data_IF_128192425708
#
_entry.id   IF_128192425708
#
_cell.length_a   1.000
_cell.length_b   1.000
_cell.length_c   1.000
_cell.angle_alpha   90.00
_cell.angle_beta   90.00
_cell.angle_gamma   90.00
#
_symmetry.space_group_name_H-M   'P 1'
#
loop_
_entity.id
_entity.type
_entity.pdbx_description
1 polymer ?
#
# COMPACT_ATOMS: atom_id res chain seq x y z
N UNK A 1 20.69 -9.47 -12.69
CA UNK A 1 20.13 -8.14 -11.45
C UNK A 1 19.67 -8.13 -10.72
N UNK A 2 20.47 -7.79 -9.38
CA UNK A 2 20.62 -7.84 -7.85
C UNK A 2 19.96 -6.67 -7.68
N UNK A 3 19.16 -6.58 -6.28
CA UNK A 3 18.68 -5.82 -5.60
C UNK A 3 20.18 -5.21 -4.31
N UNK A 4 20.45 -4.05 -4.66
CA UNK A 4 21.28 -3.81 -3.06
C UNK A 4 21.10 -3.63 -2.25
N UNK A 5 19.91 -3.78 -1.75
CA UNK A 5 19.43 -3.85 -0.02
C UNK A 5 19.43 -5.51 0.17
N UNK A 6 19.61 -6.36 -0.85
CA UNK A 6 19.78 -7.91 -0.73
C UNK A 6 21.26 -8.23 -0.74
N UNK A 7 22.43 -7.40 -0.86
CA UNK A 7 23.52 -7.83 -0.88
C UNK A 7 23.76 -7.89 0.56
N UNK A 8 24.36 -9.03 1.03
CA UNK A 8 25.16 -9.31 2.04
C UNK A 8 26.40 -7.78 2.64
N UNK A 9 26.51 -7.55 3.95
CA UNK A 9 27.32 -6.75 4.08
C UNK A 9 28.07 -7.20 5.68
N UNK A 10 29.25 -6.99 5.70
CA UNK A 10 30.14 -7.43 6.83
C UNK A 10 29.28 -6.20 8.06
N UNK A 11 29.52 -6.58 8.83
CA UNK A 11 29.27 -5.72 10.13
C UNK A 11 30.69 -4.85 10.57
N UNK A 12 30.68 -3.74 10.81
CA UNK A 12 31.67 -2.64 10.63
C UNK A 12 32.36 -2.50 9.50
N UNK A 13 31.97 -2.85 8.24
CA UNK A 13 32.62 -2.56 6.91
C UNK A 13 32.14 -1.01 6.44
N UNK A 14 33.24 0.15 7.07
CA UNK A 14 32.61 1.79 6.49
C UNK A 14 32.90 2.50 5.84
N UNK A 15 34.32 1.45 4.92
CA UNK A 15 34.85 2.22 4.00
C UNK A 15 34.29 1.44 2.67
N UNK A 16 33.56 2.24 1.88
CA UNK A 16 32.45 2.01 0.50
C UNK A 16 33.47 2.77 -0.63
N UNK A 17 34.21 1.57 -1.39
CA UNK A 17 34.84 1.87 -2.62
C UNK A 17 34.11 1.20 -3.90
N UNK A 18 34.47 1.79 -5.35
CA UNK A 18 33.92 0.75 -6.14
C UNK A 18 34.91 0.15 -6.41
N UNK A 19 36.31 -0.49 -6.35
CA UNK A 19 36.88 -1.49 -6.56
C UNK A 19 36.68 -2.71 -5.42
N UNK A 20 36.05 -2.49 -4.10
CA UNK A 20 35.78 -3.14 -2.90
C UNK A 20 34.30 -3.54 -3.10
N UNK A 21 33.60 -2.95 -3.29
CA UNK A 21 32.18 -3.29 -3.99
C UNK A 21 32.19 -4.14 -5.38
N UNK A 22 32.91 -3.99 -6.28
CA UNK A 22 33.03 -4.65 -7.55
C UNK A 22 33.86 -6.25 -6.62
N UNK A 23 34.87 -5.75 -6.21
CA UNK A 23 35.19 -7.23 -5.65
C UNK A 23 34.53 -8.09 -4.65
N UNK A 24 33.64 -7.39 -4.11
CA UNK A 24 32.53 -8.22 -3.16
C UNK A 24 30.75 -8.45 -4.14
N UNK A 25 30.77 -8.27 -4.89
CA UNK A 25 29.93 -8.65 -5.63
C UNK A 25 30.64 -10.39 -6.53
N UNK A 26 31.89 -9.88 -7.02
CA UNK A 26 32.37 -10.65 -7.56
C UNK A 26 32.60 -12.00 -6.60
N UNK A 27 33.16 -12.18 -5.36
CA UNK A 27 32.77 -12.94 -4.52
C UNK A 27 31.61 -14.00 -4.53
N UNK A 28 30.41 -12.97 -3.59
CA UNK A 28 29.05 -13.36 -3.74
C UNK A 28 28.49 -13.74 -4.88
N UNK A 29 29.02 -13.45 -5.86
CA UNK A 29 28.00 -14.34 -7.50
C UNK A 29 28.80 -15.41 -7.55
N UNK A 30 30.01 -15.75 -7.24
CA UNK A 30 30.96 -16.94 -7.37
C UNK A 30 30.18 -17.62 -5.75
N UNK A 31 29.61 -17.41 -5.09
CA UNK A 31 29.67 -18.46 -3.84
C UNK A 31 28.16 -19.12 -4.12
N UNK A 32 26.85 -18.22 -4.99
CA UNK A 32 25.98 -18.25 -5.11
C UNK A 32 25.04 -17.58 -3.88
N UNK A 33 25.48 -16.58 -3.24
CA UNK A 33 24.58 -15.55 -2.31
C UNK A 33 24.07 -14.50 -2.91
N UNK A 34 24.12 -14.18 -4.07
CA UNK A 34 23.55 -13.01 -4.52
C UNK A 34 22.06 -13.78 -5.01
N UNK A 35 20.81 -12.72 -4.58
CA UNK A 35 19.48 -12.66 -4.60
C UNK A 35 19.22 -11.99 -6.30
N UNK A 36 18.83 -12.85 -7.19
CA UNK A 36 18.31 -12.21 -8.81
C UNK A 36 17.21 -11.53 -8.08
N UNK A 37 17.16 -10.45 -8.94
CA UNK A 37 15.81 -9.81 -9.06
C UNK A 37 15.69 -9.69 -10.64
N UNK A 38 14.30 -9.95 -10.96
CA UNK A 38 13.36 -9.93 -11.89
C UNK A 38 13.69 -8.60 -12.61
N UNK A 39 13.78 -8.23 -13.62
CA UNK A 39 13.80 -7.24 -14.32
C UNK A 39 12.50 -6.62 -14.62
N UNK A 40 11.39 -5.86 -14.82
CA UNK A 40 10.38 -5.19 -15.65
C UNK A 40 10.80 -5.26 -17.56
N UNK A 41 9.85 -5.51 -18.02
CA UNK A 41 10.10 -5.23 -19.55
C UNK A 41 10.23 -3.60 -19.43
N UNK A 42 10.43 -2.81 -20.55
CA UNK A 42 9.78 -1.73 -20.75
C UNK A 42 8.39 -0.90 -20.57
N UNK A 43 7.41 -1.59 -21.21
CA UNK A 43 5.65 -1.89 -20.96
C UNK A 43 5.55 -1.92 -19.83
N UNK A 44 6.17 -3.21 -18.94
CA UNK A 44 5.71 -2.96 -17.44
C UNK A 44 5.98 -2.08 -16.90
N UNK A 45 7.59 -1.79 -16.64
CA UNK A 45 7.87 -0.34 -15.86
C UNK A 45 7.38 0.76 -16.22
N UNK A 46 6.44 1.42 -17.43
CA UNK A 46 5.40 2.10 -18.03
C UNK A 46 4.42 2.59 -17.16
N UNK A 47 3.58 1.57 -17.30
CA UNK A 47 2.19 1.10 -16.22
C UNK A 47 2.56 1.47 -14.68
N UNK A 48 3.73 0.92 -14.32
CA UNK A 48 4.27 1.01 -12.77
C UNK A 48 4.53 2.55 -12.39
N UNK A 49 5.30 2.83 -13.60
CA UNK A 49 5.92 4.52 -13.18
C UNK A 49 4.14 5.43 -13.16
N UNK A 50 3.32 4.93 -14.09
CA UNK A 50 1.78 5.94 -14.36
C UNK A 50 1.20 5.59 -12.51
N UNK A 51 1.58 4.30 -11.74
CA UNK A 51 1.48 3.98 -10.86
C UNK A 51 1.79 4.82 -10.02
N UNK A 52 2.91 4.80 -9.57
CA UNK A 52 3.93 5.76 -8.81
C UNK A 52 3.75 6.98 -8.49
N UNK A 53 3.30 7.88 -10.00
CA UNK A 53 2.82 8.92 -10.06
C UNK A 53 1.47 8.78 -9.18
N UNK A 54 0.74 8.49 -9.41
CA UNK A 54 -0.20 8.39 -8.37
C UNK A 54 -0.32 8.15 -6.97
N UNK A 55 0.55 7.39 -6.50
CA UNK A 55 1.04 7.34 -5.10
C UNK A 55 1.55 8.03 -4.84
N UNK A 56 2.32 9.76 -5.46
CA UNK A 56 3.04 10.46 -4.83
C UNK A 56 2.36 11.35 -4.59
N UNK A 57 1.08 11.58 -5.79
CA UNK A 57 -0.38 12.36 -5.58
C UNK A 57 -0.93 12.39 -4.42
N UNK A 58 -1.06 11.18 -4.13
CA UNK A 58 -1.70 11.14 -2.72
C UNK A 58 -1.11 11.35 -1.68
N UNK A 59 0.06 11.39 -1.48
CA UNK A 59 1.21 11.49 -0.48
C UNK A 59 1.13 13.49 -0.75
N UNK A 60 1.18 13.48 -1.87
CA UNK A 60 1.02 14.91 -1.78
C UNK A 60 -0.09 15.93 -1.48
N UNK A 61 -1.39 15.23 -1.56
CA UNK A 61 -2.66 15.77 -1.37
C UNK A 61 -2.74 15.35 -0.24
N UNK A 62 -2.32 14.34 0.84
CA UNK A 62 -2.31 14.35 2.53
C UNK A 62 -1.38 15.66 2.74
N UNK A 63 -0.42 15.95 2.44
CA UNK A 63 0.38 16.80 3.07
C UNK A 63 0.27 18.22 2.50
N UNK A 64 -0.94 18.59 1.67
CA UNK A 64 -1.76 19.73 1.28
C UNK A 64 -3.06 19.90 2.86
N UNK A 65 -3.17 18.74 2.95
CA UNK A 65 -4.74 18.58 3.92
C UNK A 65 -3.79 19.24 5.22
N UNK A 66 -2.68 18.01 5.19
CA UNK A 66 -1.70 18.47 6.89
C UNK A 66 -1.46 20.11 7.28
N UNK A 67 -0.86 20.54 6.48
CA UNK A 67 -0.94 22.05 5.66
C UNK A 67 -1.92 22.87 6.42
N UNK A 68 -2.86 22.67 5.55
CA UNK A 68 -3.84 23.87 5.86
C UNK A 68 -4.69 22.98 7.27
N UNK A 69 -5.04 22.31 7.62
CA UNK A 69 -4.96 21.85 8.75
C UNK A 69 -4.07 22.69 10.12
N UNK A 70 -2.98 22.28 9.68
CA UNK A 70 -2.37 23.06 10.78
C UNK A 70 -2.20 24.43 10.89
N UNK A 71 -2.16 25.37 9.75
CA UNK A 71 -2.77 26.58 9.79
C UNK A 71 -4.07 27.11 10.49
N UNK A 72 -5.17 26.27 10.38
CA UNK A 72 -6.28 26.63 11.12
C UNK A 72 -5.82 26.01 12.51
N UNK A 73 -5.49 25.17 12.47
CA UNK A 73 -5.45 24.66 14.53
C UNK A 73 -4.05 26.53 14.91
N UNK A 74 -3.55 26.54 14.00
CA UNK A 74 -2.52 27.59 14.91
C UNK A 74 -3.58 28.47 15.46
N UNK A 75 -4.18 29.04 14.42
CA UNK A 75 -5.14 30.47 14.88
C UNK A 75 -6.39 29.83 15.83
N UNK A 76 -6.18 28.88 15.94
CA UNK A 76 -7.27 28.13 17.11
C UNK A 76 -8.94 27.99 16.42
N UNK A 77 -8.64 27.60 15.38
CA UNK A 77 -10.08 27.57 14.14
C UNK A 77 -9.82 25.73 14.50
N UNK A 78 -10.56 25.21 15.28
CA UNK A 78 -10.65 23.55 15.27
C UNK A 78 -11.84 22.88 14.76
N UNK A 79 -12.13 22.04 14.31
CA UNK A 79 -13.32 21.07 13.54
C UNK A 79 -13.47 20.72 14.90
N UNK A 80 -14.61 20.14 15.39
CA UNK A 80 -15.18 19.14 16.28
C UNK A 80 -16.56 18.53 16.12
N UNK A 81 -16.77 18.87 14.99
CA UNK A 81 -18.50 17.89 14.26
C UNK A 81 -18.20 16.60 13.55
N UNK A 82 -17.21 15.69 14.01
CA UNK A 82 -17.14 14.88 13.03
C UNK A 82 -15.67 14.41 12.43
N UNK A 83 -15.47 13.19 11.84
CA UNK A 83 -14.36 13.20 11.04
C UNK A 83 -14.23 14.13 10.05
N UNK A 84 -12.64 14.34 9.77
CA UNK A 84 -11.83 15.06 8.94
C UNK A 84 -11.85 14.82 7.75
N UNK A 85 -12.06 16.06 6.86
CA UNK A 85 -12.24 15.77 5.09
C UNK A 85 -13.52 14.83 4.39
N UNK A 86 -14.50 15.27 5.72
CA UNK A 86 -15.77 15.07 4.92
C UNK A 86 -16.17 16.08 4.10
N UNK A 87 -17.78 16.23 3.51
CA UNK A 87 -17.90 17.21 2.92
C UNK A 87 -18.52 18.59 4.08
N UNK A 88 -18.91 18.21 4.96
CA UNK A 88 -19.46 18.75 6.27
C UNK A 88 -17.93 19.95 6.47
N UNK A 89 -16.51 19.09 7.03
CA UNK A 89 -15.87 19.67 7.16
C UNK A 89 -14.92 20.38 6.09
N UNK A 90 -15.31 20.55 4.74
CA UNK A 90 -15.00 20.70 3.61
C UNK A 90 -15.89 22.61 3.77
N UNK A 91 -16.93 22.22 3.71
CA UNK A 91 -17.84 23.33 3.93
C UNK A 91 -17.47 24.45 4.84
N UNK A 92 -16.70 23.75 6.24
CA UNK A 92 -16.41 24.39 7.32
C UNK A 92 -15.24 25.10 7.24
N UNK A 93 -14.46 24.85 6.46
CA UNK A 93 -13.11 25.36 5.95
C UNK A 93 -13.87 26.44 5.10
N UNK A 94 -14.10 26.45 4.00
CA UNK A 94 -14.69 27.35 3.33
C UNK A 94 -15.66 28.45 3.65
N UNK A 95 -16.00 27.92 4.79
CA UNK A 95 -16.72 29.20 5.78
C UNK A 95 -15.44 30.03 6.43
N UNK A 96 -14.50 29.91 6.45
CA UNK A 96 -13.46 30.24 7.50
C UNK A 96 -13.39 31.87 6.61
N UNK A 97 -13.19 32.32 7.94
CA UNK A 97 -12.39 34.12 7.49
C UNK A 97 -11.51 34.37 8.72
N UNK A 98 -10.38 35.41 7.91
CA UNK A 98 -9.59 36.28 8.78
C UNK A 98 -9.50 37.43 8.55
N UNK A 99 -9.53 38.46 9.38
CA UNK A 99 -9.42 39.71 9.27
C UNK A 99 -8.29 40.14 8.67
N UNK A 100 -7.00 39.69 8.95
CA UNK A 100 -5.93 40.07 8.80
C UNK A 100 -5.58 39.53 6.72
N UNK A 101 -5.30 40.55 6.28
CA UNK A 101 -5.25 40.19 4.94
C UNK A 101 -4.09 39.07 4.57
N UNK A 102 -3.19 38.98 5.08
CA UNK A 102 -1.99 38.03 5.10
C UNK A 102 -2.45 36.75 5.42
N UNK A 103 -2.74 36.51 6.79
CA UNK A 103 -3.85 35.50 7.09
C UNK A 103 -4.95 34.52 5.79
N UNK A 104 -5.89 36.06 5.59
CA UNK A 104 -6.76 35.38 4.11
C UNK A 104 -6.06 34.85 3.13
N UNK A 105 -4.85 35.56 2.59
CA UNK A 105 -4.20 35.19 1.42
C UNK A 105 -3.24 33.86 1.98
N UNK A 106 -2.86 33.78 2.51
CA UNK A 106 -2.67 32.33 3.27
C UNK A 106 -3.44 30.91 3.45
N UNK A 107 -4.49 31.09 3.58
CA UNK A 107 -5.68 30.89 3.66
C UNK A 107 -5.66 30.18 2.13
N UNK A 108 -5.99 31.17 1.21
CA UNK A 108 -6.12 31.21 -0.28
C UNK A 108 -5.80 30.31 -0.42
N UNK A 109 -4.42 30.57 -0.53
CA UNK A 109 -3.09 29.52 -1.18
C UNK A 109 -3.27 28.27 -0.64
N UNK A 110 -3.50 27.90 0.22
CA UNK A 110 -3.43 26.43 0.76
C UNK A 110 -4.68 25.74 0.62
N UNK A 111 -5.57 26.57 0.06
CA UNK A 111 -6.48 25.49 -0.71
C UNK A 111 -6.84 25.68 -1.86
N UNK A 112 -6.01 26.82 -2.59
CA UNK A 112 -5.51 26.40 -4.06
C UNK A 112 -4.40 25.42 -3.94
N UNK A 113 -3.41 24.99 -3.19
CA UNK A 113 -2.98 24.19 -3.66
C UNK A 113 -3.54 23.11 -3.08
N UNK A 114 -4.34 22.85 -2.29
CA UNK A 114 -5.16 20.88 -2.20
C UNK A 114 -5.95 20.83 -3.46
N UNK A 115 -6.81 22.00 -4.21
CA UNK A 115 -7.65 21.62 -5.37
C UNK A 115 -6.89 21.64 -6.27
N UNK A 116 -5.50 22.08 -6.40
CA UNK A 116 -4.64 21.95 -7.62
C UNK A 116 -4.12 20.17 -7.19
N UNK A 117 -3.78 19.74 -6.43
CA UNK A 117 -3.77 17.92 -5.86
C UNK A 117 -4.61 17.03 -6.17
N UNK A 118 -5.97 17.63 -6.21
CA UNK A 118 -7.18 16.95 -6.44
C UNK A 118 -7.41 16.76 -7.85
N UNK A 119 -7.16 17.76 -8.43
CA UNK A 119 -7.18 17.65 -9.99
C UNK A 119 -6.36 16.71 -10.61
N UNK A 120 -5.16 17.12 -10.26
CA UNK A 120 -4.22 16.25 -10.63
C UNK A 120 -4.84 14.40 -10.55
N UNK A 121 -4.50 14.47 -9.19
CA UNK A 121 -5.04 13.15 -9.06
C UNK A 121 -6.26 12.95 -9.42
N UNK A 122 -7.25 13.33 -9.83
CA UNK A 122 -8.69 12.86 -10.97
C UNK A 122 -8.41 12.55 -12.54
N UNK A 123 -7.21 13.40 -12.87
CA UNK A 123 -6.48 13.43 -14.20
C UNK A 123 -5.25 12.10 -14.36
N UNK A 124 -5.03 11.95 -13.40
CA UNK A 124 -4.04 10.52 -13.45
C UNK A 124 -4.65 9.10 -13.49
N UNK A 125 -5.93 9.48 -12.60
CA UNK A 125 -6.95 8.05 -11.91
C UNK A 125 -7.75 7.99 -13.44
N UNK A 126 -7.77 8.94 -14.30
CA UNK A 126 -8.38 8.54 -15.55
C UNK A 126 -7.44 8.27 -16.57
N UNK A 127 -6.41 8.42 -16.73
CA UNK A 127 -5.27 8.34 -17.45
C UNK A 127 -4.83 6.21 -16.87
N UNK A 128 -5.21 6.18 -15.29
CA UNK A 128 -4.50 4.80 -15.02
C UNK A 128 -5.97 3.74 -15.87
N UNK A 129 -7.47 4.25 -15.33
CA UNK A 129 -8.40 3.23 -15.76
C UNK A 129 -8.45 2.73 -17.08
N UNK A 130 -8.13 3.24 -18.48
CA UNK A 130 -7.81 1.92 -19.52
C UNK A 130 -7.01 0.60 -19.07
N UNK A 131 -6.10 1.34 -18.36
CA UNK A 131 -4.92 -0.21 -18.21
C UNK A 131 -5.44 -1.11 -17.16
N UNK A 132 -6.09 -0.78 -16.41
CA UNK A 132 -6.75 -2.38 -15.73
C UNK A 132 -7.70 -3.13 -16.80
N UNK A 133 -8.29 -2.78 -17.82
CA UNK A 133 -8.84 -3.39 -18.51
C UNK A 133 -7.88 -3.83 -20.16
N UNK A 134 -6.89 -3.42 -20.05
CA UNK A 134 -5.87 -4.34 -21.36
C UNK A 134 -4.62 -5.16 -20.93
N UNK A 135 -4.47 -6.10 -21.81
CA UNK A 135 -3.92 -7.25 -20.88
C UNK A 135 -2.33 -7.19 -21.14
N UNK A 136 -1.55 -7.23 -20.13
CA UNK A 136 -1.68 -8.77 -19.61
C UNK A 136 -2.17 -8.53 -17.90
N UNK A 137 -2.84 -7.23 -17.75
CA UNK A 137 -3.20 -6.75 -16.38
C UNK A 137 -5.34 -6.92 -16.31
N UNK A 138 -5.77 -7.01 -17.24
CA UNK A 138 -7.21 -7.51 -17.26
C UNK A 138 -7.36 -8.31 -16.21
N UNK A 139 -7.14 -9.41 -16.49
CA UNK A 139 -7.09 -10.93 -15.74
C UNK A 139 -6.50 -10.50 -13.94
N UNK A 140 -5.14 -10.17 -13.62
CA UNK A 140 -5.01 -9.52 -12.32
C UNK A 140 -5.77 -8.87 -11.90
N UNK A 141 -6.15 -7.98 -11.79
CA UNK A 141 -6.86 -6.59 -11.87
C UNK A 141 -8.52 -7.18 -11.54
N UNK A 142 -9.07 -7.91 -12.83
CA UNK A 142 -10.56 -8.34 -12.15
C UNK A 142 -10.15 -9.50 -11.15
N UNK A 143 -9.59 -10.13 -10.70
CA UNK A 143 -9.38 -11.29 -9.79
C UNK A 143 -8.92 -10.63 -8.37
N UNK A 144 -8.36 -10.03 -8.25
CA UNK A 144 -7.55 -9.27 -7.41
C UNK A 144 -9.32 -8.05 -6.78
N UNK A 145 -9.45 -7.70 -7.66
CA UNK A 145 -11.17 -6.49 -7.40
C UNK A 145 -12.05 -7.31 -7.08
N UNK A 146 -11.75 -8.55 -6.76
CA UNK A 146 -13.05 -9.68 -5.92
C UNK A 146 -12.47 -9.38 -4.21
N UNK A 147 -11.83 -8.96 -4.33
CA UNK A 147 -11.30 -8.95 -2.90
C UNK A 147 -12.03 -7.85 -1.74
N UNK A 148 -12.44 -7.47 -0.97
CA UNK A 148 -12.71 -6.40 -0.28
C UNK A 148 -12.31 -5.93 0.13
N UNK A 149 -11.81 -4.40 0.08
CA UNK A 149 -10.94 -3.10 0.16
C UNK A 149 -9.76 -3.39 -0.84
N UNK A 150 -9.66 -3.86 -1.77
CA UNK A 150 -9.04 -3.93 -2.96
C UNK A 150 -10.18 -3.32 -4.14
N UNK A 151 -10.17 -2.05 -4.67
CA UNK A 151 -10.53 -1.57 -5.73
C UNK A 151 -9.79 -1.70 -7.11
N UNK A 152 -10.22 -0.91 -8.33
CA UNK A 152 -9.44 -1.54 -9.31
C UNK A 152 -7.91 -0.41 -9.32
N UNK A 153 -8.40 0.55 -9.20
CA UNK A 153 -6.88 1.49 -9.17
C UNK A 153 -5.92 0.41 -7.91
N UNK A 154 -6.09 0.17 -7.08
CA UNK A 154 -5.32 -0.78 -5.43
C UNK A 154 -5.30 -1.91 -6.34
N UNK A 155 -5.74 -2.84 -7.24
CA UNK A 155 -5.65 -3.98 -7.85
C UNK A 155 -4.33 -3.72 -8.99
N UNK A 156 -4.42 -2.69 -10.17
CA UNK A 156 -3.80 -1.55 -10.76
C UNK A 156 -2.45 -1.82 -10.42
N UNK A 157 -2.62 -1.35 -8.88
CA UNK A 157 -1.60 -1.00 -8.22
C UNK A 157 -0.21 -2.03 -8.34
N UNK A 158 -1.50 -2.89 -7.30
CA UNK A 158 -0.88 -4.88 -6.72
C UNK A 158 -0.25 -5.06 -8.66
N UNK A 159 -1.03 -5.46 -9.58
CA UNK A 159 -0.68 -5.98 -10.47
C UNK A 159 0.70 -5.55 -11.51
N UNK A 160 0.56 -4.27 -11.45
CA UNK A 160 2.11 -4.04 -12.14
C UNK A 160 2.99 -3.96 -11.23
N UNK A 161 3.16 -3.57 -9.69
CA UNK A 161 4.00 -3.69 -8.71
C UNK A 161 4.61 -5.32 -8.69
N UNK A 162 3.70 -6.21 -8.95
CA UNK A 162 4.34 -7.16 -8.38
C UNK A 162 4.43 -8.53 -9.90
N UNK A 163 3.82 -8.23 -10.76
CA UNK A 163 3.77 -8.49 -12.40
C UNK A 163 4.00 -9.85 -12.17
N UNK A 164 4.60 -10.91 -12.00
CA UNK A 164 4.90 -12.22 -12.14
C UNK A 164 4.58 -12.67 -10.91
N UNK A 165 3.53 -13.36 -10.20
CA UNK A 165 3.55 -13.64 -8.91
C UNK A 165 3.69 -15.13 -8.76
N UNK A 166 4.41 -15.81 -9.75
CA UNK A 166 4.66 -17.40 -9.35
C UNK A 166 6.41 -17.34 -9.16
N UNK A 167 6.86 -16.19 -9.53
CA UNK A 167 8.21 -16.05 -8.55
C UNK A 167 8.55 -16.32 -7.27
N UNK A 168 7.28 -15.89 -6.64
CA UNK A 168 7.33 -16.19 -5.18
C UNK A 168 6.54 -18.04 -4.71
N UNK A 169 7.78 -19.05 -4.47
CA UNK A 169 7.80 -20.28 -4.06
C UNK A 169 6.84 -20.33 -3.36
N UNK A 170 5.84 -19.87 -2.64
CA UNK A 170 5.04 -20.25 -1.22
C UNK A 170 4.60 -18.58 -0.93
N UNK A 171 3.63 -18.21 -0.48
CA UNK A 171 2.46 -17.00 0.72
C UNK A 171 3.97 -16.24 1.25
N UNK A 172 4.34 -17.23 2.13
CA UNK A 172 5.11 -16.78 3.15
C UNK A 172 6.00 -16.08 2.24
N UNK A 173 6.62 -16.61 1.44
CA UNK A 173 7.57 -15.42 0.19
C UNK A 173 6.87 -14.37 -0.05
N UNK A 174 5.80 -14.32 -0.54
CA UNK A 174 5.08 -13.26 -0.99
C UNK A 174 5.09 -12.04 0.53
N UNK A 175 4.57 -13.03 1.34
CA UNK A 175 4.55 -12.28 2.42
C UNK A 175 5.94 -10.99 2.95
N UNK A 176 7.11 -12.11 3.02
CA UNK A 176 8.28 -11.27 3.12
C UNK A 176 8.62 -10.26 2.23
N UNK A 177 8.43 -10.38 1.13
CA UNK A 177 8.46 -9.43 0.14
C UNK A 177 7.59 -8.43 -0.01
N UNK A 178 6.54 -8.04 0.98
CA UNK A 178 5.68 -7.20 1.46
C UNK A 178 6.37 -6.07 2.84
N UNK A 179 7.32 -6.73 2.93
CA UNK A 179 7.30 -6.21 4.63
C UNK A 179 6.75 -6.63 5.69
N UNK A 180 5.68 -6.90 5.64
CA UNK A 180 4.49 -7.08 6.60
C UNK A 180 4.88 -8.30 7.73
N UNK A 181 6.01 -8.98 7.53
CA UNK A 181 6.14 -10.45 8.47
C UNK A 181 7.12 -9.15 9.30
N UNK A 182 6.63 -9.87 10.50
CA UNK A 182 7.58 -9.13 12.03
C UNK A 182 9.10 -9.53 11.63
N UNK A 183 9.59 -8.18 11.75
CA UNK A 183 10.94 -8.81 12.71
C UNK A 183 11.43 -9.80 13.92
N UNK A 184 12.36 -10.76 14.16
CA UNK A 184 12.35 -11.30 14.82
C UNK A 184 13.42 -11.66 15.47
N UNK A 185 14.13 -11.52 16.63
CA UNK A 185 15.06 -11.66 17.63
C UNK A 185 15.54 -12.74 18.01
N UNK A 186 15.04 -13.86 18.13
CA UNK A 186 14.95 -15.28 19.08
C UNK A 186 15.91 -16.15 19.19
N UNK A 187 16.42 -16.34 20.67
CA UNK A 187 17.57 -17.31 21.21
C UNK A 187 17.38 -18.16 21.55
N UNK A 188 17.49 -19.34 21.32
CA UNK A 188 17.43 -20.52 22.64
C UNK A 188 15.72 -20.44 22.97
N UNK A 189 15.00 -20.94 23.68
CA UNK A 189 13.84 -21.29 23.93
C UNK A 189 12.41 -19.32 23.82
N UNK A 190 13.32 -18.71 24.16
CA UNK A 190 12.94 -17.19 24.01
C UNK A 190 12.12 -16.15 22.61
N UNK A 191 11.41 -16.51 22.28
CA UNK A 191 10.80 -15.81 20.37
C UNK A 191 10.39 -14.18 21.07
N UNK A 192 11.09 -13.58 20.74
CA UNK A 192 10.94 -11.68 20.54
C UNK A 192 11.02 -11.39 19.04
N UNK A 193 9.16 -11.14 19.24
CA UNK A 193 8.80 -10.50 17.68
C UNK A 193 8.89 -9.11 17.52
N UNK A 194 9.49 -8.49 17.05
CA UNK A 194 9.65 -6.51 17.05
C UNK A 194 8.77 -6.34 15.72
N UNK A 195 8.69 -5.27 15.60
CA UNK A 195 7.89 -4.45 14.60
C UNK A 195 8.20 -4.74 13.14
N UNK A 196 7.01 -4.44 12.16
CA UNK A 196 7.22 -5.20 10.93
C UNK A 196 8.76 -5.01 10.10
N UNK A 197 9.41 -5.93 9.24
CA UNK A 197 10.36 -5.59 8.78
C UNK A 197 10.67 -4.46 7.81
N UNK A 198 9.44 -4.11 7.19
CA UNK A 198 9.49 -2.92 5.85
C UNK A 198 10.31 -3.18 4.86
N UNK A 199 11.19 -4.21 4.73
CA UNK A 199 11.37 -4.58 3.80
C UNK A 199 10.69 -5.36 2.50
N UNK A 200 11.72 -4.86 1.38
CA UNK A 200 10.82 -5.09 0.35
C UNK A 200 9.97 -4.20 -0.27
N UNK A 201 8.65 -4.38 -1.08
CA UNK A 201 8.15 -3.12 -1.83
C UNK A 201 6.69 -2.61 -0.93
N UNK A 202 7.12 -1.31 -0.79
CA UNK A 202 6.57 -0.29 -0.23
C UNK A 202 5.31 0.15 -0.82
N UNK A 203 5.04 0.07 -2.38
CA UNK A 203 3.83 -0.03 -2.65
C UNK A 203 2.86 -0.82 -2.83
N UNK A 204 3.28 -2.37 -2.49
CA UNK A 204 2.91 -3.29 -2.05
C UNK A 204 1.90 -2.93 -1.22
N UNK A 205 3.06 -3.14 -0.02
CA UNK A 205 2.44 -3.01 1.30
C UNK A 205 1.58 -2.22 1.62
N UNK A 206 1.64 -1.05 1.27
CA UNK A 206 0.80 0.49 1.73
C UNK A 206 -0.81 0.19 1.04
N UNK A 207 -1.08 -0.65 -0.22
CA UNK A 207 -2.01 -1.04 -0.71
C UNK A 207 -2.86 -2.41 -0.16
N UNK A 208 -2.19 -3.15 0.37
CA UNK A 208 -2.55 -4.00 1.19
C UNK A 208 -2.86 -3.80 2.66
N UNK A 209 -2.36 -2.41 3.24
CA UNK A 209 -2.69 -2.13 4.73
C UNK A 209 -4.18 -1.20 4.08
N UNK A 210 -4.15 -0.39 3.47
CA UNK A 210 -5.01 0.49 2.88
C UNK A 210 -6.37 -0.53 2.76
N UNK A 211 -6.11 -1.73 2.28
CA UNK A 211 -7.21 -2.69 1.84
C UNK A 211 -7.69 -3.45 3.05
N UNK A 212 -6.85 -3.40 3.97
CA UNK A 212 -6.85 -4.43 5.25
C UNK A 212 -7.91 -4.21 6.04
N UNK A 213 -7.85 -2.45 5.83
CA UNK A 213 -8.88 -1.19 6.78
C UNK A 213 -10.22 -2.17 6.75
N UNK A 214 -10.78 -2.46 5.52
CA UNK A 214 -12.42 -2.84 5.07
C UNK A 214 -12.68 -4.17 6.26
N UNK A 215 -11.32 -4.95 6.76
CA UNK A 215 -11.70 -6.32 7.44
C UNK A 215 -11.86 -6.02 8.80
N UNK A 216 -12.07 -4.49 9.19
CA UNK A 216 -12.53 -4.07 10.80
C UNK A 216 -13.87 -4.53 10.87
N UNK A 217 -14.72 -4.18 10.03
CA UNK A 217 -16.45 -4.40 9.51
C UNK A 217 -16.33 -5.95 9.17
N UNK A 218 -18.00 -6.30 10.08
CA UNK A 218 -18.32 -7.50 9.93
C UNK A 218 -18.41 -8.43 7.87
N UNK A 219 -17.75 -9.32 7.89
CA UNK A 219 -18.35 -10.08 6.35
C UNK A 219 -19.53 -9.11 5.88
N UNK A 220 -19.25 -9.00 4.40
CA UNK A 220 -20.40 -8.76 3.54
C UNK A 220 -20.16 -8.08 1.85
N UNK A 221 -20.97 -8.47 1.08
CA UNK A 221 -20.82 -8.03 0.01
C UNK A 221 -21.64 -7.21 -0.50
N UNK A 222 -21.24 -5.84 -0.82
CA UNK A 222 -22.26 -4.54 -0.74
C UNK A 222 -22.61 -4.22 -2.12
N UNK A 223 -22.99 -3.83 -3.06
CA UNK A 223 -23.46 -3.34 -4.48
C UNK A 223 -22.34 -3.51 -5.08
N UNK A 224 -21.15 -2.42 -4.46
CA UNK A 224 -19.94 -2.25 -4.69
C UNK A 224 -19.01 -3.55 -5.41
N UNK A 225 -19.16 -3.99 -4.34
CA UNK A 225 -18.34 -5.24 -4.29
C UNK A 225 -18.52 -6.80 -5.19
N UNK A 226 -20.51 -6.42 -5.10
CA UNK A 226 -20.88 -7.26 -5.86
C UNK A 226 -21.09 -7.25 -7.08
N UNK A 227 -21.07 -5.33 -7.99
CA UNK A 227 -20.93 -5.81 -9.39
C UNK A 227 -19.45 -6.01 -9.89
N UNK A 228 -18.58 -5.96 -9.21
CA UNK A 228 -17.01 -6.09 -9.55
C UNK A 228 -16.91 -8.07 -9.55
N UNK A 229 -17.87 -8.76 -8.52
CA UNK A 229 -17.61 -10.06 -8.19
C UNK A 229 -18.92 -10.48 -9.68
N UNK A 230 -19.34 -9.59 -10.55
CA UNK A 230 -20.76 -10.46 -11.15
C UNK A 230 -19.87 -11.61 -12.03
N UNK A 231 -19.16 -11.19 -12.83
CA UNK A 231 -18.36 -12.09 -13.73
C UNK A 231 -17.29 -13.44 -13.39
N UNK A 232 -16.90 -12.84 -12.02
CA UNK A 232 -16.26 -13.77 -11.23
C UNK A 232 -16.48 -15.00 -11.69
N UNK A 233 -15.20 -15.75 -11.43
CA UNK A 233 -14.99 -17.52 -11.56
C UNK A 233 -15.36 -17.78 -9.75
N UNK A 234 -16.24 -19.14 -9.50
CA UNK A 234 -17.21 -19.86 -8.53
C UNK A 234 -15.55 -19.54 -7.54
N UNK A 235 -14.15 -20.20 -7.97
CA UNK A 235 -13.47 -20.33 -7.39
C UNK A 235 -12.85 -19.16 -6.98
N UNK A 236 -12.82 -18.01 -7.55
CA UNK A 236 -12.46 -16.48 -6.59
C UNK A 236 -13.31 -15.95 -5.68
N UNK A 237 -14.75 -16.15 -6.13
CA UNK A 237 -15.53 -16.01 -5.33
C UNK A 237 -15.47 -16.35 -4.22
N UNK A 238 -15.37 -17.66 -3.91
CA UNK A 238 -14.91 -18.23 -2.88
C UNK A 238 -14.08 -18.28 -1.78
N UNK A 239 -12.53 -18.31 -2.41
CA UNK A 239 -11.56 -17.64 -1.82
C UNK A 239 -11.28 -16.24 -1.36
N UNK A 240 -12.50 -15.13 -2.14
CA UNK A 240 -12.78 -13.75 -1.57
C UNK A 240 -13.63 -13.84 -0.41
N UNK A 241 -14.18 -14.70 -0.27
CA UNK A 241 -15.47 -15.23 0.71
C UNK A 241 -14.43 -15.51 2.19
N UNK A 242 -13.75 -16.44 1.73
CA UNK A 242 -13.31 -17.37 3.06
C UNK A 242 -12.05 -16.46 3.36
N UNK A 243 -11.66 -15.31 2.77
CA UNK A 243 -10.57 -14.06 3.17
C UNK A 243 -11.70 -13.33 3.92
N UNK A 244 -12.39 -12.76 3.74
CA UNK A 244 -13.13 -12.16 4.56
C UNK A 244 -13.82 -12.53 6.05
N UNK A 245 -14.15 -13.64 5.75
CA UNK A 245 -14.62 -14.38 7.00
C UNK A 245 -13.25 -14.35 8.15
N UNK A 246 -12.18 -15.40 7.14
CA UNK A 246 -10.95 -15.53 7.83
C UNK A 246 -10.14 -13.90 8.39
N UNK A 247 -10.14 -13.39 7.84
CA UNK A 247 -9.51 -11.52 8.00
C UNK A 247 -10.35 -10.88 9.25
N UNK A 248 -11.48 -10.61 9.01
CA UNK A 248 -12.41 -10.31 10.51
C UNK A 248 -11.89 -10.76 11.71
N UNK A 249 -12.30 -12.20 11.52
CA UNK A 249 -12.11 -12.98 12.76
C UNK A 249 -10.99 -12.63 13.55
N UNK A 250 -9.33 -12.53 12.54
CA UNK A 250 -7.65 -12.29 13.22
C UNK A 250 -8.30 -10.71 13.49
N UNK A 251 -8.87 -9.38 12.88
CA UNK A 251 -8.96 -8.50 13.47
C UNK A 251 -9.51 -8.37 14.59
N UNK A 252 -10.43 -9.23 14.92
CA UNK A 252 -11.78 -9.40 15.88
C UNK A 252 -10.61 -9.73 17.13
N UNK A 253 -9.95 -11.14 17.08
CA UNK A 253 -9.10 -11.77 18.17
C UNK A 253 -7.69 -10.85 18.16
N UNK A 254 -7.12 -10.16 17.74
CA UNK A 254 -6.65 -9.48 17.83
C UNK A 254 -6.35 -8.02 18.82
N UNK A 255 -7.71 -6.92 18.03
CA UNK A 255 -8.11 -6.32 19.01
C UNK A 255 -8.80 -6.44 20.47
N UNK A 256 -9.35 -7.73 20.66
CA UNK A 256 -10.10 -8.31 22.01
C UNK A 256 -8.85 -8.52 22.83
N UNK A 257 -7.60 -8.77 22.58
CA UNK A 257 -6.17 -8.82 23.15
C UNK A 257 -6.15 -7.74 23.30
N UNK A 258 -6.54 -6.48 23.01
CA UNK A 258 -6.10 -4.86 23.54
C UNK A 258 -4.95 -4.32 22.32
N UNK A 259 -4.81 -4.89 21.75
CA UNK A 259 -4.16 -4.58 20.23
C UNK A 259 -4.50 -3.67 19.79
N UNK A 260 -3.46 -2.24 19.28
CA UNK A 260 -4.30 -1.17 18.87
C UNK A 260 -4.31 -1.13 17.30
N UNK A 261 -6.03 -0.85 16.91
CA UNK A 261 -6.08 -1.40 15.51
C UNK A 261 -4.94 -1.00 14.60
N UNK A 262 -4.42 -0.28 14.60
CA UNK A 262 -3.44 -0.23 13.17
C UNK A 262 -2.40 -1.19 13.28
N UNK A 263 -2.18 -2.32 14.95
CA UNK A 263 -1.26 -3.14 14.41
C UNK A 263 -2.16 -4.14 14.09
N UNK A 264 -3.38 -4.36 14.72
CA UNK A 264 -4.28 -5.32 14.08
C UNK A 264 -4.46 -5.43 12.76
N UNK A 265 -5.00 -4.25 11.71
CA UNK A 265 -4.82 -3.98 10.53
C UNK A 265 -3.93 -4.41 9.70
N UNK A 266 -2.71 -4.19 10.18
CA UNK A 266 -1.04 -4.36 10.19
C UNK A 266 -0.88 -5.87 9.44
N UNK A 267 -1.30 -6.60 10.94
CA UNK A 267 -1.62 -8.08 10.69
C UNK A 267 -2.70 -8.92 10.30
N UNK A 268 -3.55 -8.20 9.42
CA UNK A 268 -4.46 -8.79 8.48
C UNK A 268 -3.77 -8.51 7.09
N UNK A 269 -3.33 -6.80 6.99
CA UNK A 269 -2.87 -6.74 6.27
C UNK A 269 -1.68 -8.10 5.50
N UNK A 270 -0.97 -8.80 6.31
CA UNK A 270 0.03 -9.52 5.88
C UNK A 270 -0.44 -11.05 5.94
N UNK A 271 -1.61 -11.23 6.42
CA UNK A 271 -2.44 -12.73 6.20
C UNK A 271 -3.00 -12.15 4.52
N UNK A 272 -3.67 -10.83 4.43
CA UNK A 272 -4.57 -10.65 3.21
C UNK A 272 -3.28 -10.87 2.28
N UNK A 273 -1.62 -10.23 2.26
CA UNK A 273 -0.95 -10.57 1.03
C UNK A 273 -0.94 -12.52 0.53
N UNK A 274 -0.98 -12.94 1.95
CA UNK A 274 -0.94 -14.29 1.59
C UNK A 274 -2.54 -15.05 0.76
N UNK A 275 -3.32 -14.55 0.96
CA UNK A 275 -5.02 -14.97 0.09
C UNK A 275 -4.49 -14.04 -1.23
N UNK A 276 -3.95 -13.14 -1.48
CA UNK A 276 -3.84 -12.41 -2.57
C UNK A 276 -2.77 -13.35 -3.48
N UNK A 277 -1.85 -13.80 -3.03
CA UNK A 277 -0.87 -14.46 -3.57
C UNK A 277 -1.83 -16.36 -4.07
N UNK A 278 -2.16 -16.40 -3.10
CA UNK A 278 -2.57 -18.00 -3.37
C UNK A 278 -4.11 -17.90 -4.57
N UNK A 279 -4.57 -16.32 -4.99
CA UNK A 279 -5.46 -16.06 -5.75
C UNK A 279 -5.02 -15.89 -7.07
N UNK A 280 -3.99 -15.94 -6.74
CA UNK A 280 -3.05 -15.25 -8.15
C UNK A 280 -1.72 -16.20 -8.47
N UNK A 281 -2.03 -17.47 -7.58
CA UNK A 281 -1.22 -18.17 -8.45
C UNK A 281 -2.08 -19.75 -8.53
N UNK A 282 -3.36 -19.88 -8.49
CA UNK A 282 -4.13 -20.63 -8.37
C UNK A 282 -5.18 -20.92 -9.91
#
# INVERSE_FOLDING_TARGET
>A
MVAPSLIPRRAGDRVKTDRRDASRLARLHRAGELTPVRVPSAAEEAVRDLVRVRAALLADRKRAQQRLTAMMLRHGRVWRSGSSWTQAHEQWIAGQRFEEPAQAAALAHYRAALDTRRAELDAIEAELAPWAAREPLAGPVARLGCYRGIAELNSLALAAEVVDWHRFPSARAFMGFTGLVPGEYSSGDKTRRGSITKAGSEPVRTALVEAAWAYRFKPAIGVTLRRRQRDAEPGTLARSWKAQRHLHAKYKAMTARGKPQAVAVTGVACELAGFVWAEMTS
#
